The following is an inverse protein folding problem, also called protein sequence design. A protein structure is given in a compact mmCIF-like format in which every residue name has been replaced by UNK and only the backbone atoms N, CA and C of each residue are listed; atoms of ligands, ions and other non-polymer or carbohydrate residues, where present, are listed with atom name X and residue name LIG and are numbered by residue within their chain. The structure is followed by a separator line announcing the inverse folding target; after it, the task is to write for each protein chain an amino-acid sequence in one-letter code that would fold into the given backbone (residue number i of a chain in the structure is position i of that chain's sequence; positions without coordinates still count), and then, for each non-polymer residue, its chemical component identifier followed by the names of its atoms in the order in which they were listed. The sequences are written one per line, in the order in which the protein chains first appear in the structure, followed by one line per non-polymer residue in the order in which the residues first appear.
data_IF_796677204780
#
_entry.id   IF_796677204780
#
_cell.length_a   1.000
_cell.length_b   1.000
_cell.length_c   1.000
_cell.angle_alpha   90.00
_cell.angle_beta   90.00
_cell.angle_gamma   90.00
#
_symmetry.space_group_name_H-M   'P 1'
#
loop_
_entity.id
_entity.type
_entity.pdbx_description
1 polymer ?
#
# COMPACT_ATOMS: atom_id res chain seq x y z
N UNK A 1 0.44 23.11 14.04
CA UNK A 1 1.54 23.14 13.61
C UNK A 1 1.77 22.53 12.03
N UNK A 2 2.80 23.02 11.30
CA UNK A 2 3.23 22.33 9.96
C UNK A 2 3.77 21.06 10.52
N UNK A 3 3.41 19.71 9.87
CA UNK A 3 4.45 18.66 10.21
C UNK A 3 4.38 17.44 8.79
N UNK A 4 5.76 17.43 8.54
CA UNK A 4 5.78 16.46 7.35
C UNK A 4 6.02 15.24 7.77
N UNK A 5 4.61 14.78 7.02
CA UNK A 5 4.82 12.91 7.12
C UNK A 5 4.96 12.21 6.03
N UNK A 6 5.68 11.11 5.60
CA UNK A 6 5.89 10.46 4.93
C UNK A 6 4.87 9.26 4.38
N UNK A 7 4.54 9.88 3.05
CA UNK A 7 3.59 9.30 2.31
C UNK A 7 3.66 7.47 1.96
N UNK A 8 3.05 6.56 2.38
CA UNK A 8 3.35 5.15 2.59
C UNK A 8 3.94 4.85 1.36
N UNK A 9 4.57 3.42 0.99
CA UNK A 9 5.09 3.50 -0.17
C UNK A 9 3.65 2.86 -1.63
N UNK A 10 2.97 2.08 -0.61
CA UNK A 10 1.36 2.06 -1.60
C UNK A 10 0.73 2.75 -2.11
N UNK A 11 0.78 4.01 -1.04
CA UNK A 11 0.27 5.26 -1.77
C UNK A 11 0.83 5.88 -2.60
N UNK A 12 2.19 5.47 -3.19
CA UNK A 12 3.12 6.54 -4.36
C UNK A 12 1.88 6.49 -5.71
N UNK A 13 1.86 7.60 -5.84
CA UNK A 13 0.94 8.29 -7.33
C UNK A 13 -0.29 8.52 -6.65
N UNK A 14 -1.02 8.55 -5.54
CA UNK A 14 -2.22 9.18 -4.80
C UNK A 14 -1.78 10.48 -4.49
N UNK A 15 -3.01 11.40 -4.40
CA UNK A 15 -2.56 12.56 -4.44
C UNK A 15 -4.36 13.08 -4.31
N UNK A 16 -4.25 13.64 -3.13
CA UNK A 16 -5.91 14.08 -2.46
C UNK A 16 -5.98 15.59 -2.86
N UNK A 17 -6.76 16.27 -3.33
CA UNK A 17 -7.00 17.41 -3.41
C UNK A 17 -7.44 18.51 -2.51
N UNK A 18 -7.45 18.10 -1.12
CA UNK A 18 -7.41 18.85 -0.01
C UNK A 18 -5.60 18.81 0.68
N UNK A 19 -4.94 18.39 0.52
CA UNK A 19 -3.49 17.69 0.67
C UNK A 19 -2.67 18.75 -0.17
N UNK A 20 -1.50 19.48 0.57
CA UNK A 20 0.05 19.55 -0.20
C UNK A 20 0.88 18.41 0.20
N UNK A 21 1.90 18.03 -1.45
CA UNK A 21 2.61 17.44 -1.26
C UNK A 21 4.23 17.37 -1.65
N UNK A 22 5.29 17.62 -1.11
CA UNK A 22 6.53 17.23 -1.26
C UNK A 22 6.94 15.93 -2.32
N UNK A 23 7.56 16.63 -3.48
CA UNK A 23 8.24 15.15 -4.10
C UNK A 23 9.46 15.36 -4.60
N UNK A 24 10.39 14.52 -4.08
CA UNK A 24 11.55 14.01 -4.18
C UNK A 24 11.73 12.97 -5.42
N UNK A 25 12.27 13.85 -6.50
CA UNK A 25 12.82 12.25 -7.48
C UNK A 25 14.61 12.91 -7.39
N UNK A 26 15.50 11.55 -6.97
CA UNK A 26 16.61 11.58 -8.09
C UNK A 26 17.28 10.53 -8.95
N UNK A 27 18.11 11.08 -9.54
CA UNK A 27 17.97 10.28 -11.39
C UNK A 27 19.31 8.85 -10.74
N UNK A 28 19.76 9.19 -9.21
CA UNK A 28 20.38 7.77 -8.32
C UNK A 28 19.26 6.92 -8.08
N UNK A 29 18.20 6.85 -7.71
CA UNK A 29 17.26 6.06 -7.56
C UNK A 29 17.64 5.42 -6.12
N UNK A 30 17.94 6.46 -4.83
CA UNK A 30 18.32 5.94 -3.66
C UNK A 30 17.83 6.89 -3.16
N UNK A 31 16.57 5.93 -2.45
CA UNK A 31 15.48 6.51 -0.94
C UNK A 31 16.49 6.72 -0.33
N UNK A 32 15.64 8.24 0.54
CA UNK A 32 15.16 8.58 1.79
C UNK A 32 16.20 8.33 2.46
N UNK A 33 16.95 9.29 3.39
CA UNK A 33 17.16 8.77 5.17
C UNK A 33 17.50 10.34 5.95
N UNK A 34 17.67 10.99 5.31
CA UNK A 34 18.22 12.34 6.40
C UNK A 34 17.83 13.58 5.90
N UNK A 35 16.51 13.88 6.28
CA UNK A 35 15.90 15.75 6.57
C UNK A 35 16.44 16.63 7.31
N UNK A 36 17.68 16.21 8.13
CA UNK A 36 19.02 17.20 8.58
C UNK A 36 19.78 17.73 7.67
N UNK A 37 20.38 16.32 6.95
CA UNK A 37 21.35 16.61 5.91
C UNK A 37 20.44 17.12 4.75
N UNK A 38 19.84 16.95 4.19
CA UNK A 38 19.10 17.39 2.91
C UNK A 38 18.87 18.83 2.33
N UNK A 39 18.80 19.90 3.38
CA UNK A 39 18.69 21.38 3.36
C UNK A 39 19.59 21.73 3.26
N UNK A 40 21.14 21.20 3.68
CA UNK A 40 22.30 21.82 3.16
C UNK A 40 23.00 21.00 1.81
N UNK A 41 22.63 20.07 1.24
CA UNK A 41 22.56 19.49 0.28
C UNK A 41 22.11 19.73 -1.26
N UNK A 42 20.66 20.55 -0.91
CA UNK A 42 19.63 20.55 -2.08
C UNK A 42 19.73 22.24 -2.11
N UNK A 43 20.61 23.04 -1.17
CA UNK A 43 20.60 24.67 -1.38
C UNK A 43 21.51 25.24 -2.47
N UNK A 44 21.69 24.56 -3.56
CA UNK A 44 21.79 25.45 -4.97
C UNK A 44 21.72 24.49 -6.34
N UNK A 45 21.36 22.83 -6.23
CA UNK A 45 21.56 22.39 -7.40
C UNK A 45 19.85 21.29 -7.30
N UNK A 46 19.10 21.97 -6.54
CA UNK A 46 18.20 21.54 -6.80
C UNK A 46 16.65 22.17 -7.85
N UNK A 47 16.25 21.83 -9.16
CA UNK A 47 15.55 22.56 -9.41
C UNK A 47 14.40 22.32 -9.02
N UNK A 48 13.62 23.55 -8.33
CA UNK A 48 11.98 23.61 -8.22
C UNK A 48 10.83 23.68 -9.22
N UNK A 49 10.11 22.61 -8.72
CA UNK A 49 8.75 22.66 -9.87
C UNK A 49 7.64 23.65 -9.20
N UNK A 50 6.69 23.71 -9.40
CA UNK A 50 5.52 24.26 -8.47
C UNK A 50 4.40 23.33 -9.54
N UNK A 51 3.87 22.09 -8.55
CA UNK A 51 2.96 21.78 -9.73
C UNK A 51 1.26 21.73 -9.04
N UNK A 52 0.38 21.88 -9.83
CA UNK A 52 -1.22 22.63 -9.32
C UNK A 52 -1.88 21.49 -9.80
N UNK A 53 -3.05 21.08 -9.14
CA UNK A 53 -3.86 20.24 -9.11
C UNK A 53 -4.65 20.10 -10.46
N UNK A 54 -4.83 19.38 -11.56
CA UNK A 54 -5.25 19.66 -12.85
C UNK A 54 -4.52 19.78 -13.92
N UNK A 55 -3.46 20.92 -13.63
CA UNK A 55 -2.44 20.96 -14.46
C UNK A 55 -0.90 20.93 -14.23
N UNK A 56 -0.76 19.57 -14.23
CA UNK A 56 0.19 19.10 -13.75
C UNK A 56 1.03 18.92 -15.02
N UNK A 57 2.32 19.10 -14.55
CA UNK A 57 3.48 18.90 -16.19
C UNK A 57 3.25 17.52 -16.40
N UNK A 58 4.09 17.06 -17.53
CA UNK A 58 3.84 15.60 -18.03
C UNK A 58 5.18 15.10 -17.42
N UNK A 59 6.28 15.97 -16.76
CA UNK A 59 7.31 15.46 -16.55
C UNK A 59 7.40 14.89 -15.18
N UNK A 60 6.12 15.61 -13.99
CA UNK A 60 5.95 15.42 -12.84
C UNK A 60 5.14 14.00 -12.97
N UNK A 61 3.62 13.80 -13.88
CA UNK A 61 3.06 12.76 -13.75
C UNK A 61 3.77 11.67 -14.62
N UNK A 62 5.12 11.71 -14.80
CA UNK A 62 5.84 10.70 -15.74
C UNK A 62 6.43 9.96 -14.83
N UNK A 63 6.67 10.55 -13.17
CA UNK A 63 7.29 9.72 -12.13
C UNK A 63 6.63 8.57 -11.91
N UNK A 64 5.45 8.54 -11.89
CA UNK A 64 4.64 7.95 -11.63
C UNK A 64 3.87 6.53 -12.37
N UNK A 65 4.26 5.18 -11.92
CA UNK A 65 3.60 4.31 -12.91
C UNK A 65 1.76 4.29 -13.23
N UNK A 66 1.40 5.08 -11.95
CA UNK A 66 -0.11 5.50 -11.99
C UNK A 66 -0.41 6.92 -11.31
N UNK A 67 -0.60 7.39 -11.94
CA UNK A 67 -1.32 8.67 -11.40
C UNK A 67 -2.40 9.16 -10.87
N UNK A 68 -3.10 9.35 -9.59
CA UNK A 68 -4.34 9.45 -9.04
C UNK A 68 -4.34 10.55 -8.21
N UNK A 69 -6.01 11.18 -8.55
CA UNK A 69 -6.45 12.63 -7.98
C UNK A 69 -7.41 12.13 -7.17
N UNK A 70 -7.81 12.04 -5.91
CA UNK A 70 -8.90 11.64 -5.09
C UNK A 70 -9.37 13.09 -3.93
N UNK A 71 -10.65 12.54 -4.12
CA UNK A 71 -11.25 13.78 -3.39
C UNK A 71 -10.98 13.70 -1.71
N UNK A 72 -10.74 14.50 -0.25
CA UNK A 72 -10.54 14.99 0.51
C UNK A 72 -9.05 14.96 0.91
N UNK A 73 -8.61 14.75 1.95
CA UNK A 73 -7.29 15.51 2.47
C UNK A 73 -7.71 15.38 3.98
N UNK A 74 -6.03 16.23 4.31
CA UNK A 74 -5.75 15.83 6.24
C UNK A 74 -7.53 16.60 7.06
N UNK A 75 -8.43 17.83 6.53
CA UNK A 75 -9.37 17.71 7.04
C UNK A 75 -10.51 16.74 7.11
N UNK A 76 -10.12 15.67 6.22
CA UNK A 76 -11.03 14.42 6.38
C UNK A 76 -10.22 13.40 7.30
N UNK A 77 -9.55 13.85 7.92
CA UNK A 77 -8.56 12.87 8.73
C UNK A 77 -7.58 12.07 7.59
N UNK A 78 -6.24 12.42 7.16
CA UNK A 78 -5.04 10.75 7.13
C UNK A 78 -5.72 9.37 7.41
N UNK A 79 -6.86 9.50 7.20
CA UNK A 79 -7.69 8.25 7.45
C UNK A 79 -7.10 7.08 6.23
N UNK A 80 -6.03 6.33 6.13
CA UNK A 80 -6.05 5.34 5.72
C UNK A 80 -6.54 4.35 5.49
N UNK A 81 -7.73 4.57 4.72
CA UNK A 81 -9.01 3.98 4.84
C UNK A 81 -8.68 2.38 5.31
N UNK A 82 -9.11 1.80 6.18
CA UNK A 82 -8.66 0.22 6.19
C UNK A 82 -10.11 -0.24 5.26
N UNK A 83 -9.31 -1.51 4.83
CA UNK A 83 -10.43 -2.18 3.91
C UNK A 83 -11.60 -1.92 4.16
N UNK A 84 -11.65 -2.26 5.97
CA UNK A 84 -13.57 -2.57 5.78
C UNK A 84 -14.38 -1.06 5.88
N UNK A 85 -13.44 0.20 6.18
CA UNK A 85 -14.19 1.40 6.38
C UNK A 85 -14.26 2.13 4.98
N UNK A 86 -14.26 1.20 3.59
CA UNK A 86 -13.97 2.02 2.52
C UNK A 86 -15.01 2.50 1.86
N UNK A 87 -14.42 3.55 1.69
CA UNK A 87 -16.09 4.68 0.89
C UNK A 87 -16.22 4.45 -0.22
N UNK A 88 -17.29 3.98 -1.18
CA UNK A 88 -17.29 3.70 -2.58
C UNK A 88 -16.70 5.04 -3.38
N UNK A 89 -16.00 4.85 -4.72
CA UNK A 89 -15.43 6.24 -5.41
C UNK A 89 -15.73 5.59 -6.59
N UNK A 90 -15.76 6.64 -7.65
CA UNK A 90 -16.07 6.54 -8.92
C UNK A 90 -14.92 7.34 -9.35
N UNK A 91 -14.21 6.58 -10.17
CA UNK A 91 -12.92 6.97 -11.15
C UNK A 91 -12.85 6.70 -12.33
N UNK A 92 -12.44 8.06 -12.74
CA UNK A 92 -12.62 8.45 -14.46
C UNK A 92 -11.35 8.15 -14.80
N UNK A 93 -11.27 7.16 -15.91
CA UNK A 93 -9.76 6.30 -16.35
C UNK A 93 -9.55 7.26 -17.56
N UNK A 94 -8.51 7.72 -17.73
CA UNK A 94 -7.58 8.69 -19.22
C UNK A 94 -6.50 8.12 -19.43
N UNK A 95 -6.04 7.81 -20.44
CA UNK A 95 -4.53 7.55 -20.74
C UNK A 95 -4.42 8.92 -22.06
N UNK A 96 -3.41 10.14 -21.12
CA UNK A 96 -3.10 11.15 -21.60
C UNK A 96 -1.36 11.02 -21.78
N UNK A 97 -0.97 9.73 -22.33
CA UNK A 97 0.50 9.33 -22.79
C UNK A 97 0.64 7.64 -23.21
N UNK A 98 1.37 6.78 -24.68
CA UNK A 98 1.62 5.67 -24.42
C UNK A 98 2.23 5.33 -22.95
N UNK A 99 1.32 3.99 -22.79
CA UNK A 99 1.96 3.21 -21.69
C UNK A 99 1.86 3.73 -20.21
N UNK A 100 1.39 5.27 -20.41
CA UNK A 100 0.69 6.04 -18.87
C UNK A 100 -0.73 6.28 -18.60
N UNK A 101 -1.25 6.06 -17.49
CA UNK A 101 -2.91 6.65 -17.33
C UNK A 101 -2.91 7.20 -15.93
N UNK A 102 -3.90 8.00 -16.13
CA UNK A 102 -4.43 8.75 -14.84
C UNK A 102 -5.81 8.37 -14.75
N UNK A 103 -6.24 8.10 -13.08
CA UNK A 103 -7.19 8.28 -12.46
C UNK A 103 -8.11 9.15 -11.76
N UNK A 104 -8.51 9.65 -12.05
CA UNK A 104 -9.32 10.82 -11.52
C UNK A 104 -10.92 10.60 -10.93
N UNK A 105 -11.04 10.81 -9.33
CA UNK A 105 -11.99 10.69 -8.38
C UNK A 105 -13.44 11.64 -9.35
N UNK A 106 -14.24 11.53 -9.28
CA UNK A 106 -15.46 12.33 -9.70
C UNK A 106 -16.55 11.88 -9.07
N UNK A 107 -17.42 13.29 -9.04
CA UNK A 107 -18.77 12.77 -8.38
C UNK A 107 -19.31 10.91 -8.51
N UNK A 108 -19.48 10.70 -7.21
CA UNK A 108 -20.44 9.09 -7.65
C UNK A 108 -22.20 9.02 -7.74
N UNK A 109 -21.99 9.21 -9.02
CA UNK A 109 -23.13 9.45 -9.40
C UNK A 109 -23.41 9.01 -11.23
N UNK A 110 -24.52 8.40 -11.38
CA UNK A 110 -24.70 8.32 -12.98
C UNK A 110 -24.54 9.50 -13.84
N UNK A 111 -24.85 10.98 -13.58
CA UNK A 111 -24.57 12.04 -14.26
C UNK A 111 -22.94 12.08 -14.35
N UNK A 112 -22.21 11.83 -13.82
CA UNK A 112 -20.60 11.72 -13.74
C UNK A 112 -20.36 10.34 -14.95
N UNK A 113 -21.11 9.82 -15.68
CA UNK A 113 -20.32 8.90 -16.65
C UNK A 113 -21.08 9.65 -18.09
N UNK A 114 -19.87 9.47 -19.29
CA UNK A 114 -19.96 9.55 -20.23
C UNK A 114 -19.62 8.66 -21.23
N UNK A 115 -20.29 9.10 -22.45
CA UNK A 115 -19.75 7.76 -23.80
C UNK A 115 -18.57 7.45 -24.27
N UNK A 116 -17.33 8.69 -23.89
CA UNK A 116 -16.38 8.84 -24.43
C UNK A 116 -15.44 8.48 -23.48
N UNK A 117 -15.45 7.71 -22.36
CA UNK A 117 -14.56 7.55 -21.23
C UNK A 117 -14.60 6.08 -20.64
N UNK A 118 -13.83 5.71 -20.09
CA UNK A 118 -13.87 4.31 -18.95
C UNK A 118 -14.09 4.68 -17.56
N UNK A 119 -14.71 3.64 -16.76
CA UNK A 119 -14.67 4.29 -15.72
C UNK A 119 -15.18 3.16 -14.84
N UNK A 120 -14.49 3.15 -13.48
CA UNK A 120 -14.27 2.63 -12.57
C UNK A 120 -15.23 2.71 -11.10
N UNK A 121 -15.95 1.83 -10.59
CA UNK A 121 -16.39 1.95 -9.47
C UNK A 121 -15.69 0.91 -8.35
N UNK A 122 -14.84 2.03 -7.81
CA UNK A 122 -13.63 1.07 -6.30
C UNK A 122 -14.77 1.15 -5.07
N UNK A 123 -14.95 -0.19 -4.63
CA UNK A 123 -15.38 -0.34 -3.66
C UNK A 123 -14.80 -1.17 -2.28
N UNK A 124 -13.12 -1.41 -2.49
CA UNK A 124 -12.30 -1.68 -1.99
C UNK A 124 -11.67 -3.12 -2.64
N UNK A 125 -11.99 -4.14 -1.95
CA UNK A 125 -12.31 -5.29 -2.24
C UNK A 125 -12.87 -5.32 -3.69
N UNK A 126 -13.81 -4.95 -3.84
CA UNK A 126 -14.31 -4.79 -5.50
C UNK A 126 -13.84 -3.75 -6.25
N UNK A 127 -13.87 -4.28 -7.27
CA UNK A 127 -14.11 -3.27 -8.29
C UNK A 127 -14.69 -3.44 -9.89
N UNK A 128 -15.72 -3.10 -10.29
CA UNK A 128 -16.62 -2.77 -11.17
C UNK A 128 -16.10 -1.55 -12.73
N UNK A 129 -15.95 -1.93 -13.49
CA UNK A 129 -15.45 -1.14 -14.67
C UNK A 129 -16.90 -0.77 -15.78
N UNK A 130 -16.83 0.35 -16.11
CA UNK A 130 -18.25 0.44 -17.38
C UNK A 130 -17.29 1.01 -17.87
N UNK A 131 -17.89 0.62 -19.21
CA UNK A 131 -17.05 0.90 -20.46
C UNK A 131 -18.16 2.13 -21.14
N UNK A 132 -17.61 3.33 -21.60
CA UNK A 132 -18.74 3.81 -22.87
C UNK A 132 -18.86 3.25 -23.52
N UNK A 133 -19.93 3.84 -24.29
CA UNK A 133 -20.05 2.93 -25.59
C UNK A 133 -19.06 3.44 -26.90
N UNK A 134 -18.73 5.02 -26.86
CA UNK A 134 -17.63 5.06 -27.79
C UNK A 134 -16.19 5.80 -26.91
N UNK A 135 -15.79 4.50 -25.89
CA UNK A 135 -14.11 4.44 -25.51
C UNK A 135 -13.45 3.82 -26.00
N UNK A 136 -11.99 4.39 -25.84
CA UNK A 136 -10.77 3.73 -26.67
C UNK A 136 -10.55 2.45 -26.34
N UNK A 137 -10.83 1.26 -27.56
CA UNK A 137 -10.16 0.12 -26.56
C UNK A 137 -9.00 -0.51 -25.97
N UNK A 138 -8.12 0.83 -26.18
CA UNK A 138 -6.91 0.86 -25.70
C UNK A 138 -7.19 1.33 -24.08
N UNK A 139 -7.86 1.98 -24.07
CA UNK A 139 -8.74 2.52 -22.57
C UNK A 139 -9.17 0.81 -21.59
N UNK A 140 -9.97 0.42 -22.25
CA UNK A 140 -11.46 -0.54 -22.07
C UNK A 140 -9.47 -1.59 -21.44
N UNK A 141 -8.84 -1.91 -22.10
CA UNK A 141 -8.13 -3.29 -22.03
C UNK A 141 -7.33 -3.01 -20.61
N UNK A 142 -6.55 -1.56 -20.71
CA UNK A 142 -5.65 -0.91 -19.67
C UNK A 142 -6.37 -0.80 -18.68
N UNK A 143 -7.49 -0.35 -18.14
CA UNK A 143 -8.61 -0.31 -17.45
C UNK A 143 -8.77 -1.83 -16.35
N UNK A 144 -8.53 -2.95 -16.98
CA UNK A 144 -9.00 -4.12 -16.89
C UNK A 144 -7.87 -4.27 -16.12
N UNK A 145 -6.57 -4.42 -17.17
CA UNK A 145 -5.12 -5.35 -16.35
C UNK A 145 -4.85 -4.26 -15.04
N UNK A 146 -5.54 -3.11 -14.83
CA UNK A 146 -4.81 -2.34 -14.21
C UNK A 146 -5.80 -3.11 -12.54
N UNK A 147 -6.79 -3.17 -13.08
CA UNK A 147 -7.65 -3.73 -12.03
C UNK A 147 -7.84 -5.32 -11.39
N UNK A 148 -7.15 -6.17 -12.18
CA UNK A 148 -6.33 -7.22 -12.30
C UNK A 148 -5.05 -7.44 -11.45
N UNK A 149 -3.88 -6.62 -11.64
CA UNK A 149 -3.01 -6.31 -10.51
C UNK A 149 -3.27 -5.91 -9.35
N UNK A 150 -4.26 -4.19 -9.53
CA UNK A 150 -4.69 -4.62 -8.20
C UNK A 150 -5.01 -5.41 -7.08
N UNK A 151 -6.03 -6.31 -7.96
CA UNK A 151 -6.72 -7.91 -7.44
C UNK A 151 -5.53 -8.53 -6.69
N UNK A 152 -4.59 -9.20 -7.40
CA UNK A 152 -3.69 -9.69 -7.43
C UNK A 152 -2.21 -9.20 -6.49
N UNK A 153 -2.27 -7.91 -6.60
CA UNK A 153 -1.46 -7.38 -5.31
C UNK A 153 -2.18 -7.26 -4.02
N UNK A 154 -3.86 -6.66 -4.00
CA UNK A 154 -4.67 -7.19 -2.92
C UNK A 154 -4.55 -8.46 -2.22
N UNK A 155 -4.11 -9.40 -2.93
CA UNK A 155 -3.76 -11.11 -2.20
C UNK A 155 -2.57 -11.16 -1.77
N UNK A 156 -1.73 -10.95 -2.37
CA UNK A 156 -0.51 -10.56 -2.11
C UNK A 156 -0.07 -9.86 -1.28
N UNK A 157 -0.65 -9.10 -0.69
CA UNK A 157 -0.49 -8.51 0.35
C UNK A 157 -1.44 -8.88 2.13
N UNK A 158 -2.30 -9.56 1.27
CA UNK A 158 -3.37 -10.17 2.64
C UNK A 158 -2.79 -11.52 2.87
N UNK A 159 -1.87 -12.15 2.03
CA UNK A 159 -1.63 -13.35 2.51
C UNK A 159 -0.31 -12.89 2.89
N UNK A 160 0.28 -11.92 3.26
CA UNK A 160 1.63 -11.55 3.76
C UNK A 160 1.86 -11.96 4.98
N UNK A 161 2.07 -12.98 5.42
CA UNK A 161 1.88 -13.59 6.99
C UNK A 161 3.73 -13.87 7.55
N UNK A 162 3.57 -12.34 8.23
CA UNK A 162 5.21 -12.39 9.35
C UNK A 162 5.27 -14.01 10.04
N UNK A 163 6.10 -14.74 9.91
CA UNK A 163 6.53 -15.42 10.62
C UNK A 163 7.18 -15.40 11.73
N UNK A 164 6.74 -15.59 12.91
CA UNK A 164 7.76 -15.67 14.16
C UNK A 164 7.90 -16.80 14.84
N UNK A 165 9.18 -17.51 15.00
CA UNK A 165 9.53 -18.62 16.04
C UNK A 165 9.59 -18.85 17.36
N UNK A 166 9.23 -19.06 18.21
CA UNK A 166 9.42 -19.00 19.65
C UNK A 166 9.89 -20.70 20.03
N UNK A 167 10.84 -20.09 20.28
CA UNK A 167 12.19 -21.80 20.58
C UNK A 167 12.37 -20.84 22.22
N UNK A 168 12.84 -22.26 22.81
CA UNK A 168 13.78 -22.65 24.09
C UNK A 168 14.74 -22.80 24.06
N UNK A 169 15.53 -23.45 22.82
CA UNK A 169 16.98 -23.88 22.51
C UNK A 169 18.34 -23.00 23.02
N UNK A 170 17.95 -21.78 23.09
CA UNK A 170 18.81 -20.85 23.82
C UNK A 170 18.86 -20.63 25.24
N UNK A 171 18.29 -21.63 25.95
CA UNK A 171 18.10 -21.98 27.54
C UNK A 171 17.29 -20.75 27.84
N UNK A 172 16.93 -19.89 27.32
CA UNK A 172 15.50 -18.85 27.59
C UNK A 172 14.39 -19.25 26.27
N UNK A 173 12.86 -18.68 26.70
CA UNK A 173 12.08 -18.49 25.87
C UNK A 173 11.95 -17.29 24.76
N UNK A 174 12.42 -17.58 23.90
CA UNK A 174 12.64 -16.48 22.74
C UNK A 174 11.81 -16.23 21.92
N UNK A 175 11.64 -15.06 20.82
CA UNK A 175 10.85 -14.84 20.15
C UNK A 175 11.52 -14.13 18.94
N UNK A 176 11.23 -14.72 17.29
CA UNK A 176 12.56 -14.09 16.58
C UNK A 176 11.36 -14.22 15.58
N UNK A 177 11.85 -12.89 14.88
CA UNK A 177 10.95 -12.60 13.40
C UNK A 177 12.03 -13.95 12.35
N UNK A 178 11.19 -14.67 11.66
CA UNK A 178 11.79 -15.55 10.56
C UNK A 178 12.36 -14.59 9.73
N UNK A 179 11.05 -14.11 8.27
CA UNK A 179 11.52 -13.81 7.59
C UNK A 179 10.65 -12.49 7.48
N UNK A 180 10.68 -11.45 6.26
CA UNK A 180 10.14 -10.49 5.91
C UNK A 180 9.16 -11.50 4.70
N UNK A 181 7.74 -11.13 5.34
CA UNK A 181 6.98 -11.93 3.77
C UNK A 181 6.20 -12.85 4.38
N UNK A 182 6.33 -13.62 2.92
CA UNK A 182 5.38 -15.04 2.57
C UNK A 182 6.63 -16.09 3.10
N UNK A 183 5.96 -16.71 4.35
CA UNK A 183 6.73 -17.67 5.39
C UNK A 183 6.52 -18.86 3.95
N UNK A 184 7.81 -19.68 3.63
CA UNK A 184 8.07 -20.60 2.98
C UNK A 184 7.50 -22.20 4.17
N UNK A 185 7.55 -23.09 3.55
CA UNK A 185 6.88 -24.34 4.62
C UNK A 185 8.26 -24.81 5.03
N UNK A 186 9.34 -24.59 4.55
CA UNK A 186 10.51 -25.38 4.80
C UNK A 186 10.43 -24.92 6.20
N UNK A 187 10.65 -23.46 6.53
CA UNK A 187 10.93 -22.47 7.65
C UNK A 187 10.24 -22.79 8.80
N UNK A 188 8.99 -24.05 8.73
CA UNK A 188 8.07 -24.27 10.35
C UNK A 188 8.70 -25.76 10.34
N UNK A 189 8.95 -26.04 11.06
CA UNK A 189 10.02 -26.93 11.47
C UNK A 189 8.69 -27.99 13.04
N UNK A 190 8.78 -29.19 13.17
CA UNK A 190 8.33 -29.78 14.09
C UNK A 190 8.79 -29.95 15.74
N UNK A 191 9.93 -29.30 15.90
CA UNK A 191 10.67 -28.59 17.36
C UNK A 191 10.16 -27.86 18.18
N UNK A 192 9.59 -26.56 17.33
CA UNK A 192 9.42 -25.57 17.90
C UNK A 192 8.01 -25.19 17.73
N UNK A 193 7.55 -24.03 18.54
CA UNK A 193 6.12 -23.35 18.25
C UNK A 193 6.39 -21.71 17.02
N UNK A 194 5.18 -22.10 16.58
CA UNK A 194 5.35 -20.60 15.39
C UNK A 194 4.31 -19.97 15.29
N UNK A 195 4.07 -18.86 15.17
CA UNK A 195 3.38 -17.92 15.19
C UNK A 195 3.27 -17.11 13.49
N UNK A 196 2.28 -16.91 12.87
CA UNK A 196 1.69 -16.62 11.64
C UNK A 196 0.88 -15.40 12.19
N UNK A 197 1.70 -14.11 11.90
CA UNK A 197 1.12 -13.37 11.88
C UNK A 197 0.29 -11.91 10.50
N UNK A 198 -0.62 -12.36 10.12
CA UNK A 198 -1.31 -11.49 8.91
C UNK A 198 -2.11 -10.21 9.17
N UNK A 199 -2.41 -9.73 8.17
CA UNK A 199 -2.91 -8.56 8.29
C UNK A 199 -4.81 -8.65 8.66
N UNK A 200 -5.07 -10.14 8.51
CA UNK A 200 -6.72 -10.43 8.88
C UNK A 200 -6.50 -11.99 9.89
N UNK A 201 -5.41 -12.14 10.77
CA UNK A 201 -5.70 -12.87 11.88
C UNK A 201 -3.79 -13.18 12.06
N UNK A 202 -4.16 -14.25 13.91
CA UNK A 202 -2.51 -14.76 13.92
C UNK A 202 -2.83 -15.90 13.83
N UNK A 203 -2.07 -16.90 13.34
CA UNK A 203 -2.23 -18.55 13.28
C UNK A 203 -1.27 -19.08 14.06
N UNK A 204 -1.60 -20.04 15.14
CA UNK A 204 0.09 -20.65 16.04
C UNK A 204 0.06 -21.93 15.62
N UNK A 205 1.22 -22.50 14.94
CA UNK A 205 1.26 -23.39 14.87
C UNK A 205 2.41 -24.37 15.82
N UNK A 206 1.89 -25.30 16.65
CA UNK A 206 2.27 -26.11 17.30
C UNK A 206 2.94 -27.30 17.53
N UNK A 207 4.48 -26.92 16.94
CA UNK A 207 5.21 -28.09 16.37
C UNK A 207 5.16 -29.49 17.89
N UNK A 208 5.35 -30.56 16.95
CA UNK A 208 4.91 -32.45 17.86
C UNK A 208 5.91 -32.73 18.45
N UNK A 209 6.95 -31.66 18.32
CA UNK A 209 8.20 -32.05 19.08
C UNK A 209 8.63 -31.00 19.64
N UNK A 210 7.84 -29.72 20.06
CA UNK A 210 7.78 -28.43 20.88
C UNK A 210 8.11 -29.23 22.74
N UNK A 211 8.72 -27.98 22.97
CA UNK A 211 8.76 -28.13 24.61
C UNK A 211 7.68 -27.96 25.60
N UNK A 212 7.20 -28.60 26.54
CA UNK A 212 6.27 -28.92 27.11
C UNK A 212 6.04 -26.57 27.89
N UNK A 213 7.41 -25.66 27.08
CA UNK A 213 7.59 -24.65 28.18
C UNK A 213 7.15 -23.64 27.06
N UNK A 214 7.72 -24.08 25.97
CA UNK A 214 7.11 -23.49 24.19
C UNK A 214 5.65 -23.43 24.54
N UNK A 215 5.28 -24.66 24.21
CA UNK A 215 3.44 -24.82 24.14
C UNK A 215 2.83 -24.15 25.17
N UNK A 216 3.04 -24.01 26.59
CA UNK A 216 2.41 -23.72 27.46
C UNK A 216 2.41 -21.75 27.07
N UNK A 217 3.57 -21.21 26.80
CA UNK A 217 3.47 -20.27 26.40
C UNK A 217 2.96 -19.52 25.50
N UNK A 218 2.61 -20.24 24.30
CA UNK A 218 2.27 -19.98 22.77
C UNK A 218 1.69 -19.18 22.53
N UNK A 219 0.39 -18.91 23.36
CA UNK A 219 -0.72 -18.23 23.51
C UNK A 219 -0.35 -16.73 23.87
N UNK A 220 0.19 -16.79 25.03
CA UNK A 220 0.52 -15.11 25.37
C UNK A 220 1.84 -14.74 24.54
N UNK A 221 2.94 -15.33 23.40
CA UNK A 221 3.80 -14.71 23.25
C UNK A 221 3.34 -14.67 21.87
N UNK A 222 2.79 -15.60 20.88
CA UNK A 222 1.53 -14.76 19.57
C UNK A 222 1.05 -13.65 20.03
N UNK A 223 0.43 -13.48 20.94
CA UNK A 223 -0.10 -12.16 21.46
C UNK A 223 0.71 -10.71 21.62
N UNK A 224 2.00 -11.10 22.34
CA UNK A 224 3.26 -10.34 22.47
C UNK A 224 3.49 -9.60 20.85
N UNK A 225 3.87 -11.20 19.90
CA UNK A 225 4.41 -10.66 18.45
C UNK A 225 3.22 -10.09 17.66
N UNK A 226 2.24 -9.99 18.09
CA UNK A 226 1.12 -10.09 17.01
C UNK A 226 1.21 -7.97 17.32
N UNK A 227 1.17 -7.79 18.16
CA UNK A 227 1.70 -5.98 18.55
C UNK A 227 2.21 -5.48 17.56
N UNK A 228 3.96 -6.62 18.28
CA UNK A 228 4.68 -6.07 17.35
C UNK A 228 4.67 -6.15 16.24
N UNK A 229 4.56 -6.93 15.80
CA UNK A 229 3.65 -7.34 13.82
C UNK A 229 3.19 -5.70 13.36
N UNK A 230 2.16 -5.60 14.18
CA UNK A 230 1.13 -4.31 14.47
C UNK A 230 1.80 -2.37 14.02
N UNK A 231 2.86 -2.64 14.83
CA UNK A 231 3.92 -1.74 14.97
C UNK A 231 4.85 -1.96 13.67
N UNK A 232 5.20 -2.61 13.07
CA UNK A 232 6.24 -3.07 12.25
C UNK A 232 5.47 -2.51 10.74
N UNK A 233 3.89 -3.16 10.74
CA UNK A 233 3.46 -2.39 9.95
C UNK A 233 3.28 -0.98 9.58
N UNK A 234 3.34 -0.33 10.83
CA UNK A 234 2.37 1.02 10.63
C UNK A 234 3.57 1.81 10.61
N UNK A 235 4.92 1.40 10.43
CA UNK A 235 6.28 2.42 10.33
C UNK A 235 6.47 2.84 8.50
#
# INVERSE_FOLDING_TARGET
QFKVEQVPADDNGKFYSGDSYVVLHDEYGTAAYKTVELDAFLNDKAIQHREVEGYESNAFKSLFKVFRTLSGGYESGFRHVKPEDYKPRLLRFNIPAKNKFKLTEVYFSRKSLDSGDVFVIDMGRKAIQWNGSCSKPMERIKARLHDEERKSNAISVSNKLLPFRCSDESGALTTTLICEGTCPKEMISEDDVFFLVGSTGLFVYIGKECSDNEKHNALAKAHVSRLEAIAFQSW
#
